data_IF_116875209087
#
_entry.id   IF_116875209087
#
_cell.length_a   1.000
_cell.length_b   1.000
_cell.length_c   1.000
_cell.angle_alpha   90.00
_cell.angle_beta   90.00
_cell.angle_gamma   90.00
#
_symmetry.space_group_name_H-M   'P 1'
#
loop_
_entity.id
_entity.type
_entity.pdbx_description
1 polymer ?
#
# COMPACT_ATOMS: atom_id res chain seq x y z
N UNK A 1 1.97 -11.80 -22.12
CA UNK A 1 2.83 -9.75 -21.90
C UNK A 1 2.28 -9.86 -20.88
N UNK A 2 3.65 -10.10 -19.64
CA UNK A 2 3.59 -9.67 -18.60
C UNK A 2 3.50 -8.27 -18.11
N UNK A 3 2.07 -7.93 -18.24
CA UNK A 3 1.63 -6.67 -16.99
C UNK A 3 1.82 -7.61 -15.52
N UNK A 4 2.39 -7.65 -14.98
CA UNK A 4 2.72 -7.37 -13.72
C UNK A 4 2.42 -6.32 -13.35
N UNK A 5 0.59 -6.25 -12.57
CA UNK A 5 0.45 -4.53 -12.12
C UNK A 5 1.68 -3.60 -11.24
N UNK A 6 2.40 -3.19 -12.26
CA UNK A 6 3.67 -2.20 -11.89
C UNK A 6 3.04 -1.59 -10.26
N UNK A 7 4.17 -1.83 -9.56
CA UNK A 7 4.10 -1.60 -7.90
C UNK A 7 3.35 0.03 -8.30
N UNK A 8 2.62 0.26 -7.35
CA UNK A 8 2.70 1.92 -7.29
C UNK A 8 3.93 2.58 -6.34
N UNK A 9 4.33 3.84 -6.93
CA UNK A 9 5.54 3.89 -5.76
C UNK A 9 4.90 4.33 -4.53
N UNK A 10 5.95 4.25 -3.84
CA UNK A 10 5.41 4.22 -2.27
C UNK A 10 5.00 5.14 -1.44
N UNK A 11 3.35 5.12 -0.66
CA UNK A 11 2.52 6.33 -1.12
C UNK A 11 1.41 5.85 -1.61
N UNK A 12 1.51 5.01 -2.49
CA UNK A 12 0.22 5.12 -3.70
C UNK A 12 -0.48 3.84 -3.86
N UNK A 13 -1.94 3.80 -3.75
CA UNK A 13 -2.42 2.34 -4.48
C UNK A 13 -3.71 2.62 -5.14
N UNK A 14 -3.89 1.56 -5.89
CA UNK A 14 -5.33 1.49 -6.93
C UNK A 14 -4.95 1.78 -8.40
N UNK A 15 -5.27 1.92 -8.97
CA UNK A 15 -5.96 1.67 -10.73
C UNK A 15 -4.95 2.76 -11.04
N UNK A 16 -4.20 2.47 -11.37
CA UNK A 16 -3.08 4.29 -12.05
C UNK A 16 -2.32 4.37 -10.74
N UNK A 17 -2.49 4.58 -9.77
CA UNK A 17 -1.85 4.80 -8.37
C UNK A 17 -2.30 5.93 -8.12
N UNK A 18 -3.78 6.21 -8.22
CA UNK A 18 -4.40 7.91 -8.32
C UNK A 18 -4.80 8.09 -6.89
N UNK A 19 -4.73 6.90 -5.64
CA UNK A 19 -5.18 7.56 -4.74
C UNK A 19 -4.07 7.02 -4.03
N UNK A 20 -3.62 8.07 -2.79
CA UNK A 20 -2.79 8.38 -1.68
C UNK A 20 -2.81 7.16 -0.26
N UNK A 21 -2.08 6.24 0.14
CA UNK A 21 -2.08 5.48 1.21
C UNK A 21 -1.89 6.56 2.48
N UNK A 22 -2.47 6.30 3.33
CA UNK A 22 -2.91 7.41 4.70
C UNK A 22 -2.51 6.51 5.68
N UNK A 23 -1.36 5.44 5.58
CA UNK A 23 -0.70 5.22 6.81
C UNK A 23 0.59 5.06 7.73
N UNK A 24 -0.20 5.31 8.71
CA UNK A 24 0.38 6.13 10.29
C UNK A 24 2.03 5.40 10.32
N UNK A 25 2.93 6.09 10.46
CA UNK A 25 4.16 5.77 11.34
C UNK A 25 5.03 5.42 9.38
N UNK A 26 4.59 5.54 8.76
CA UNK A 26 5.67 5.62 7.37
C UNK A 26 5.07 3.95 7.14
N UNK A 27 4.01 2.85 7.63
CA UNK A 27 4.18 1.43 7.05
C UNK A 27 4.01 1.37 5.80
N UNK A 28 4.15 0.40 5.06
CA UNK A 28 3.72 0.16 4.13
C UNK A 28 2.70 -0.67 3.59
N UNK A 29 2.08 0.31 2.36
CA UNK A 29 0.91 0.28 2.26
C UNK A 29 0.92 -0.45 0.75
N UNK A 30 -0.16 -1.22 0.62
CA UNK A 30 -0.66 -2.62 -0.17
C UNK A 30 -0.84 -1.71 -1.27
N UNK A 31 -0.07 -1.74 -2.47
CA UNK A 31 -0.55 -1.14 -3.67
C UNK A 31 -1.91 -1.42 -4.36
N UNK A 32 -2.14 -2.65 -4.17
CA UNK A 32 -3.57 -3.23 -4.79
C UNK A 32 -4.70 -2.41 -4.06
N UNK A 33 -4.91 -2.31 -3.00
CA UNK A 33 -6.27 -1.94 -2.39
C UNK A 33 -6.04 -0.61 -1.23
N UNK A 34 -4.65 -0.53 -0.91
CA UNK A 34 -4.49 0.54 -0.08
C UNK A 34 -4.11 0.19 1.25
N UNK A 35 -4.37 -1.10 1.17
CA UNK A 35 -4.03 -1.96 3.25
C UNK A 35 -2.86 -1.13 3.70
N UNK A 36 -3.70 -0.78 4.77
CA UNK A 36 -1.51 -0.75 5.81
C UNK A 36 -1.13 -1.53 6.14
N UNK A 37 0.06 -2.57 5.72
CA UNK A 37 0.47 -3.27 6.13
C UNK A 37 2.04 -2.92 7.48
N UNK A 38 1.48 -3.13 8.42
CA UNK A 38 1.84 -2.70 9.55
C UNK A 38 3.17 -3.64 10.11
N UNK A 39 4.51 -3.25 9.95
CA UNK A 39 6.18 -4.31 10.22
C UNK A 39 5.33 -5.14 11.27
N UNK A 40 5.98 -6.44 11.25
CA UNK A 40 5.70 -7.96 11.90
C UNK A 40 5.91 -7.23 13.28
N UNK A 41 5.20 -7.46 14.11
CA UNK A 41 4.64 -6.74 15.65
C UNK A 41 4.29 -6.04 16.00
N UNK A 42 3.59 -4.86 14.84
CA UNK A 42 2.52 -4.51 15.21
C UNK A 42 1.20 -5.25 14.89
N UNK A 43 0.27 -5.28 15.48
CA UNK A 43 -0.67 -6.02 15.45
C UNK A 43 -1.84 -4.62 14.74
N UNK A 44 -2.42 -5.03 13.45
CA UNK A 44 -3.66 -4.08 13.55
C UNK A 44 -4.91 -4.29 14.26
N UNK A 45 -4.99 -3.58 15.90
CA UNK A 45 -6.39 -3.02 15.94
C UNK A 45 -6.87 -1.83 16.06
N UNK A 46 -7.11 -1.26 14.67
CA UNK A 46 -7.89 -0.18 14.45
C UNK A 46 -8.83 0.04 13.25
#
# INVERSE_FOLDING_TARGET
GEVCANRCPDGLWGDNCKNECMCYNGAACDHINGTCICKPGFHGDQ
#
